data_IF_605053144716
#
_entry.id   IF_605053144716
#
_cell.length_a   1.000
_cell.length_b   1.000
_cell.length_c   1.000
_cell.angle_alpha   90.00
_cell.angle_beta   90.00
_cell.angle_gamma   90.00
#
_symmetry.space_group_name_H-M   'P 1'
#
loop_
_entity.id
_entity.type
_entity.pdbx_description
1 polymer ?
#
# COMPACT_ATOMS: atom_id res chain seq x y z
N UNK A 1 8.23 -7.64 2.99
CA UNK A 1 7.67 -6.93 4.28
C UNK A 1 6.42 -8.09 4.91
N UNK A 2 7.03 -8.62 6.14
CA UNK A 2 6.82 -9.29 7.64
C UNK A 2 5.29 -8.96 7.39
N UNK A 3 4.22 -9.65 7.47
CA UNK A 3 2.74 -9.16 8.21
C UNK A 3 2.91 -8.61 9.22
N UNK A 4 3.41 -9.10 9.75
CA UNK A 4 3.28 -8.43 11.84
C UNK A 4 3.76 -6.63 11.30
N UNK A 5 4.23 -6.68 9.97
CA UNK A 5 4.87 -5.10 9.61
C UNK A 5 3.42 -4.19 8.69
N UNK A 6 2.57 -4.53 8.74
CA UNK A 6 1.51 -4.05 7.93
C UNK A 6 0.02 -3.57 8.86
N UNK A 7 0.06 -3.56 10.48
CA UNK A 7 -0.77 -2.67 11.16
C UNK A 7 -2.49 -1.81 10.12
N UNK A 8 -1.65 -1.28 9.18
CA UNK A 8 -2.32 -0.40 8.22
C UNK A 8 -3.76 -0.94 7.22
N UNK A 9 -3.11 -2.29 7.62
CA UNK A 9 -4.27 -3.32 6.61
C UNK A 9 -5.53 -3.39 6.95
N UNK A 10 -5.67 -4.37 8.23
CA UNK A 10 -6.64 -3.98 8.60
C UNK A 10 -7.70 -2.99 8.84
N UNK A 11 -7.23 -1.68 9.00
CA UNK A 11 -7.70 -0.56 8.70
C UNK A 11 -8.38 -0.23 7.20
N UNK A 12 -7.88 -0.02 6.39
CA UNK A 12 -8.13 -0.35 5.06
C UNK A 12 -9.27 -0.91 4.23
N UNK A 13 -9.08 -2.42 5.19
CA UNK A 13 -10.32 -3.50 4.58
C UNK A 13 -11.33 -2.79 5.41
N UNK A 14 -11.37 -2.34 6.79
CA UNK A 14 -12.43 -2.03 7.54
C UNK A 14 -13.05 -0.79 6.92
N UNK A 15 -12.41 -0.22 6.14
CA UNK A 15 -13.13 1.42 5.82
C UNK A 15 -13.86 0.75 4.44
N UNK A 16 -13.17 0.39 3.64
CA UNK A 16 -13.45 -0.72 2.69
C UNK A 16 -15.22 -1.72 2.28
N UNK A 17 -15.68 -1.27 3.73
CA UNK A 17 -16.78 -2.21 3.84
C UNK A 17 -17.12 -3.37 3.14
N UNK A 18 -16.11 -4.10 2.67
CA UNK A 18 -16.57 -5.42 1.97
C UNK A 18 -17.77 -6.43 2.49
N UNK A 19 -18.70 -6.92 1.23
CA UNK A 19 -19.82 -7.26 1.55
C UNK A 19 -19.69 -8.35 1.25
N UNK A 20 -20.69 -9.87 1.96
CA UNK A 20 -20.96 -10.95 1.31
C UNK A 20 -20.86 -10.75 -0.40
N UNK A 21 -20.62 -11.75 -1.26
CA UNK A 21 -21.34 -11.74 -2.50
C UNK A 21 -20.38 -10.41 -3.35
N UNK A 22 -19.82 -9.60 -2.75
CA UNK A 22 -18.95 -8.85 -3.58
C UNK A 22 -18.09 -9.15 -4.55
N UNK A 23 -18.40 -8.63 -5.96
CA UNK A 23 -17.17 -8.64 -6.82
C UNK A 23 -15.99 -7.76 -6.51
N UNK A 24 -14.86 -8.01 -5.71
CA UNK A 24 -13.38 -7.27 -4.73
C UNK A 24 -12.44 -6.93 -6.32
N UNK A 25 -12.11 -6.08 -6.63
CA UNK A 25 -10.68 -6.03 -7.15
C UNK A 25 -9.40 -5.26 -5.63
N UNK A 26 -8.42 -5.95 -5.84
CA UNK A 26 -7.26 -5.87 -4.85
C UNK A 26 -6.07 -5.73 -5.57
N UNK A 27 -5.55 -4.39 -5.66
CA UNK A 27 -4.20 -4.22 -6.33
C UNK A 27 -3.16 -3.80 -5.40
N UNK A 28 -2.14 -5.06 -5.41
CA UNK A 28 -1.35 -4.83 -4.93
C UNK A 28 -1.36 -4.93 -3.40
N UNK A 29 -2.20 -5.73 -2.60
CA UNK A 29 -2.31 -6.24 -1.63
C UNK A 29 -0.98 -7.28 -0.94
N UNK A 30 -0.71 -7.45 0.45
CA UNK A 30 0.26 -8.33 0.89
C UNK A 30 -0.43 -9.31 0.94
N UNK A 31 0.24 -10.59 1.01
CA UNK A 31 -0.50 -11.97 1.19
C UNK A 31 -1.36 -12.17 2.33
N UNK A 32 -0.75 -11.43 3.51
CA UNK A 32 -1.51 -11.72 5.02
C UNK A 32 -3.09 -10.95 4.42
N UNK A 33 -3.17 -9.65 3.81
CA UNK A 33 -4.57 -9.21 3.35
C UNK A 33 -5.49 -10.38 2.24
N UNK A 34 -4.82 -11.05 1.34
CA UNK A 34 -5.60 -11.83 0.12
C UNK A 34 -6.46 -13.04 1.41
N UNK A 35 -5.67 -13.77 2.79
CA UNK A 35 -6.86 -14.12 3.32
C UNK A 35 -8.11 -13.65 3.78
N UNK A 36 -7.74 -12.20 4.13
CA UNK A 36 -8.48 -11.55 4.96
C UNK A 36 -9.77 -11.27 4.28
N UNK A 37 -9.35 -10.57 3.37
CA UNK A 37 -10.55 -10.22 1.86
C UNK A 37 -11.21 -10.85 1.17
N UNK A 38 -10.54 -12.40 1.16
CA UNK A 38 -11.08 -13.71 0.43
C UNK A 38 -11.96 -14.18 1.70
N UNK A 39 -12.03 -13.98 3.15
CA UNK A 39 -12.76 -14.36 3.90
C UNK A 39 -14.23 -13.45 4.25
N UNK A 40 -13.57 -12.07 3.87
CA UNK A 40 -14.73 -10.93 3.71
C UNK A 40 -15.70 -10.83 2.22
N UNK A 41 -15.53 -11.34 1.18
CA UNK A 41 -16.28 -12.02 0.16
C UNK A 41 -16.98 -12.86 0.69
N UNK A 42 -16.38 -13.67 1.92
CA UNK A 42 -17.29 -14.92 1.28
C UNK A 42 -17.32 -16.29 0.06
N UNK A 43 -17.44 -17.30 0.52
CA UNK A 43 -17.86 -18.16 -0.78
C UNK A 43 -18.65 -17.59 -2.26
N UNK A 44 -19.72 -16.87 -1.95
CA UNK A 44 -20.64 -16.97 -3.24
C UNK A 44 -19.72 -15.17 -3.78
N UNK A 45 -18.72 -14.71 -3.03
CA UNK A 45 -18.00 -13.76 -3.74
C UNK A 45 -16.95 -13.62 -4.45
N UNK A 46 -16.56 -12.92 -4.95
CA UNK A 46 -15.00 -12.97 -6.23
C UNK A 46 -13.98 -12.06 -5.58
N UNK A 47 -13.24 -12.58 -5.24
CA UNK A 47 -11.47 -11.57 -5.30
C UNK A 47 -10.94 -11.79 -6.70
N UNK A 48 -10.29 -10.44 -7.06
CA UNK A 48 -9.81 -10.46 -8.25
C UNK A 48 -8.31 -9.65 -8.01
N UNK A 49 -7.50 -10.54 -7.73
CA UNK A 49 -5.82 -10.09 -7.00
C UNK A 49 -4.97 -9.68 -8.47
N UNK A 50 -4.55 -8.16 -8.27
CA UNK A 50 -3.85 -7.72 -8.87
C UNK A 50 -2.22 -7.36 -8.66
N UNK A 51 -1.40 -8.19 -9.06
CA UNK A 51 0.23 -8.12 -8.30
C UNK A 51 0.97 -7.81 -9.63
N UNK A 52 2.23 -7.00 -9.08
CA UNK A 52 3.01 -6.82 -10.65
C UNK A 52 4.36 -7.53 -10.04
N UNK A 53 4.85 -8.37 -9.18
CA UNK A 53 5.72 -9.41 -8.99
C UNK A 53 5.37 -10.87 -9.28
N UNK A 54 5.67 -11.47 -10.45
CA UNK A 54 5.05 -12.18 -10.50
C UNK A 54 5.56 -13.38 -9.23
N UNK A 55 6.13 -13.65 -8.37
CA UNK A 55 6.09 -14.68 -8.02
C UNK A 55 5.71 -14.29 -6.39
N UNK A 56 5.14 -12.99 -6.13
CA UNK A 56 4.35 -12.79 -5.37
C UNK A 56 2.85 -13.07 -5.63
N UNK A 57 2.66 -13.04 -7.04
CA UNK A 57 1.32 -13.64 -7.77
C UNK A 57 0.83 -14.76 -7.93
N UNK A 58 2.34 -15.98 -7.76
CA UNK A 58 2.43 -17.40 -7.78
C UNK A 58 2.32 -17.72 -6.31
N UNK A 59 2.91 -17.44 -5.30
CA UNK A 59 2.67 -17.21 -3.89
C UNK A 59 1.26 -17.28 -3.53
N UNK A 60 0.33 -15.73 -3.95
CA UNK A 60 -0.73 -15.69 -3.63
C UNK A 60 -1.83 -17.13 -4.15
N UNK A 61 -1.46 -17.51 -5.82
CA UNK A 61 -2.30 -18.70 -6.16
C UNK A 61 -2.26 -19.77 -5.20
N UNK A 62 -0.97 -20.47 -5.02
CA UNK A 62 -0.73 -21.24 -4.08
C UNK A 62 -1.43 -21.35 -2.81
N UNK A 63 -2.18 -20.46 -2.09
CA UNK A 63 -3.20 -20.26 -1.15
C UNK A 63 -4.40 -21.13 -1.87
N UNK A 64 -4.65 -21.31 -2.62
CA UNK A 64 -5.74 -22.25 -3.33
C UNK A 64 -6.80 -22.03 -2.58
N UNK A 65 -7.43 -20.42 -2.69
CA UNK A 65 -8.79 -20.06 -2.51
C UNK A 65 -9.82 -20.27 -3.36
N UNK A 66 -10.66 -21.07 -3.68
CA UNK A 66 -11.95 -20.99 -4.74
C UNK A 66 -12.17 -19.64 -5.33
N UNK A 67 -11.93 -18.60 -4.54
CA UNK A 67 -13.02 -17.50 -4.68
C UNK A 67 -11.93 -16.12 -5.21
N UNK A 68 -10.59 -16.80 -5.65
CA UNK A 68 -9.33 -15.83 -5.48
C UNK A 68 -9.31 -15.87 -7.20
N UNK A 69 -8.94 -14.66 -8.15
CA UNK A 69 -8.39 -14.83 -9.15
C UNK A 69 -7.48 -14.39 -8.78
N UNK A 70 -5.67 -14.68 -9.37
CA UNK A 70 -4.87 -14.12 -9.41
C UNK A 70 -4.37 -13.48 -10.76
N UNK A 71 -3.99 -12.25 -11.21
CA UNK A 71 -3.37 -12.12 -12.37
C UNK A 71 -2.10 -11.31 -11.98
N UNK A 72 -0.74 -11.39 -12.14
CA UNK A 72 0.31 -11.05 -12.71
C UNK A 72 0.89 -9.68 -13.71
N UNK A 73 0.51 -8.39 -12.96
CA UNK A 73 0.11 -7.34 -13.80
C UNK A 73 0.96 -5.82 -13.58
N UNK A 74 1.52 -5.57 -14.31
CA UNK A 74 2.47 -4.09 -13.68
C UNK A 74 1.11 -3.13 -14.24
N UNK A 75 0.29 -2.30 -12.98
CA UNK A 75 -0.93 -1.39 -13.29
C UNK A 75 0.01 -0.01 -13.25
N UNK A 76 -0.71 1.13 -14.58
CA UNK A 76 -0.03 1.86 -14.78
C UNK A 76 -1.45 3.05 -14.85
N UNK A 77 -2.41 2.47 -14.69
CA UNK A 77 -3.47 3.73 -14.59
C UNK A 77 -4.64 3.18 -15.33
N UNK A 78 -5.14 2.89 -16.37
CA UNK A 78 -5.60 2.71 -18.11
C UNK A 78 -6.31 1.33 -17.57
N UNK A 79 -5.92 0.36 -16.87
CA UNK A 79 -6.35 -0.88 -17.34
C UNK A 79 -7.73 -1.31 -16.24
N UNK A 80 -8.64 -2.22 -16.83
CA UNK A 80 -9.62 -2.29 -17.01
C UNK A 80 -9.49 -4.05 -17.13
N UNK A 81 -9.80 -4.49 -15.71
CA UNK A 81 -9.84 -5.89 -15.05
C UNK A 81 -11.16 -6.86 -15.20
N UNK A 82 -12.53 -5.20 -15.42
CA UNK A 82 -13.78 -5.80 -15.52
C UNK A 82 -14.47 -5.07 -14.57
N UNK A 83 -15.82 -5.49 -14.37
CA UNK A 83 -16.61 -4.58 -12.89
C UNK A 83 -16.58 -5.22 -11.53
N UNK A 84 -16.69 -3.81 -10.73
CA UNK A 84 -16.49 -4.64 -9.60
C UNK A 84 -17.05 -3.44 -8.86
N UNK A 85 -17.52 -3.88 -7.36
CA UNK A 85 -18.66 -3.63 -6.09
C UNK A 85 -17.59 -2.51 -5.39
N UNK A 86 -16.56 -3.39 -5.22
CA UNK A 86 -15.37 -2.43 -4.58
C UNK A 86 -13.80 -2.72 -5.29
N UNK A 87 -13.23 -1.78 -4.67
CA UNK A 87 -11.41 -1.46 -5.34
C UNK A 87 -10.77 -1.35 -4.14
N UNK A 88 -9.80 -2.08 -3.62
CA UNK A 88 -8.59 -2.19 -2.70
C UNK A 88 -7.36 -1.57 -3.44
N UNK A 89 -6.75 -0.37 -3.40
CA UNK A 89 -5.33 -0.36 -3.69
C UNK A 89 -4.44 -0.18 -2.84
N UNK A 90 -3.26 -0.75 -2.68
CA UNK A 90 -2.79 -1.06 -1.15
C UNK A 90 -1.10 -1.12 -1.70
N UNK A 91 -0.73 -0.37 -2.31
CA UNK A 91 0.65 -0.67 -2.68
C UNK A 91 1.38 -0.38 -1.21
N UNK A 92 2.29 -1.54 -0.92
CA UNK A 92 3.06 -1.59 0.91
C UNK A 92 4.26 -0.50 0.47
N UNK A 93 4.61 -0.36 -0.25
CA UNK A 93 6.09 -0.18 -1.21
C UNK A 93 5.95 -0.24 -2.28
N UNK A 94 6.47 1.02 -2.71
CA UNK A 94 6.86 0.90 -4.52
C UNK A 94 6.81 2.25 -4.81
N UNK A 95 6.97 2.41 -6.05
CA UNK A 95 6.46 3.20 -7.26
C UNK A 95 5.09 3.72 -6.79
N UNK A 96 5.17 5.34 -6.77
CA UNK A 96 3.55 5.44 -6.52
C UNK A 96 3.07 5.76 -7.78
N UNK A 97 1.44 5.01 -8.23
CA UNK A 97 1.10 5.76 -9.10
C UNK A 97 0.96 7.37 -9.22
N UNK A 98 0.75 7.94 -10.54
CA UNK A 98 0.40 9.58 -10.64
C UNK A 98 -0.87 9.80 -9.99
N UNK A 99 -1.01 10.53 -9.60
CA UNK A 99 -2.41 11.23 -8.81
C UNK A 99 -3.80 10.89 -9.47
N UNK A 100 -4.10 11.01 -11.08
CA UNK A 100 -4.65 10.84 -11.76
C UNK A 100 -5.01 9.06 -12.58
N UNK A 101 -3.59 7.95 -12.45
CA UNK A 101 -4.15 6.71 -12.41
C UNK A 101 -4.68 6.37 -11.41
N UNK A 102 -5.00 6.48 -10.12
CA UNK A 102 -6.16 6.16 -9.02
C UNK A 102 -7.48 6.33 -9.22
N UNK A 103 -7.65 7.43 -10.04
CA UNK A 103 -9.22 8.00 -10.55
C UNK A 103 -9.57 7.04 -11.67
N UNK A 104 -8.55 6.40 -12.27
CA UNK A 104 -8.73 5.94 -13.92
C UNK A 104 -9.11 4.47 -13.64
N UNK A 105 -8.42 3.95 -12.49
CA UNK A 105 -8.28 2.93 -12.14
C UNK A 105 -9.69 2.44 -11.61
N UNK A 106 -10.25 3.84 -10.54
CA UNK A 106 -11.37 3.57 -10.31
C UNK A 106 -12.36 3.70 -10.83
N UNK A 107 -12.26 4.79 -11.41
CA UNK A 107 -13.71 4.46 -12.82
C UNK A 107 -13.68 3.80 -13.93
N UNK A 108 -12.43 2.79 -14.02
CA UNK A 108 -12.51 1.89 -15.40
C UNK A 108 -12.55 0.49 -14.54
N UNK A 109 -12.67 0.35 -13.28
CA UNK A 109 -12.98 -1.07 -12.70
C UNK A 109 -14.14 -1.10 -11.96
N UNK A 110 -14.86 -0.03 -11.18
CA UNK A 110 -15.98 0.13 -10.72
C UNK A 110 -17.25 0.36 -11.46
N UNK A 111 -18.17 -0.14 -10.94
CA UNK A 111 -19.51 -0.06 -11.33
C UNK A 111 -20.22 1.23 -10.60
N UNK A 112 -21.43 1.99 -11.37
CA UNK A 112 -21.92 2.77 -10.66
C UNK A 112 -22.23 2.89 -9.20
N UNK A 113 -22.13 3.35 -8.13
CA UNK A 113 -22.12 3.45 -6.78
C UNK A 113 -21.15 2.34 -6.21
N UNK A 114 -19.91 1.89 -6.67
CA UNK A 114 -18.95 1.16 -6.21
C UNK A 114 -17.88 1.96 -5.29
N UNK A 115 -17.93 1.28 -4.55
CA UNK A 115 -16.50 1.83 -3.35
C UNK A 115 -14.97 0.90 -3.62
N UNK A 116 -14.20 2.19 -3.42
CA UNK A 116 -13.12 2.25 -2.96
C UNK A 116 -12.39 2.82 -1.65
N UNK A 117 -11.46 2.21 -1.87
CA UNK A 117 -10.34 2.54 -0.62
C UNK A 117 -8.64 2.58 -1.63
N UNK A 118 -8.17 3.95 -1.19
CA UNK A 118 -6.87 4.07 -2.00
C UNK A 118 -5.78 4.21 -0.25
N UNK A 119 -5.17 3.54 -0.12
CA UNK A 119 -4.16 3.11 1.30
C UNK A 119 -2.60 3.17 0.24
N UNK A 120 -2.47 4.55 0.33
CA UNK A 120 -0.88 4.92 -0.02
C UNK A 120 -0.13 5.15 1.25
N UNK A 121 1.80 4.93 1.13
CA UNK A 121 2.37 6.03 1.59
C UNK A 121 1.55 7.29 1.70
N UNK A 122 1.62 7.96 3.44
CA UNK A 122 1.31 9.48 3.36
C UNK A 122 2.70 10.09 3.24
N UNK A 123 2.62 11.21 3.65
CA UNK A 123 3.89 12.48 3.65
C UNK A 123 4.86 12.02 4.35
N UNK A 124 5.93 11.84 4.43
CA UNK A 124 7.34 11.14 5.17
C UNK A 124 6.90 9.52 5.78
N UNK A 125 6.56 8.78 4.61
CA UNK A 125 5.97 7.52 4.88
C UNK A 125 6.30 6.71 6.26
N UNK A 126 7.97 7.36 6.93
CA UNK A 126 8.84 6.75 7.46
C UNK A 126 9.57 7.88 8.30
N UNK A 127 9.42 8.73 9.07
CA UNK A 127 9.93 10.15 9.40
C UNK A 127 11.46 9.63 9.63
N UNK A 128 11.73 8.68 10.51
CA UNK A 128 12.99 8.39 10.69
C UNK A 128 14.26 7.73 9.46
N UNK A 129 13.29 6.73 8.57
CA UNK A 129 14.18 6.76 7.51
C UNK A 129 14.48 7.81 6.66
N UNK A 130 13.51 8.67 6.25
CA UNK A 130 13.06 9.68 5.64
C UNK A 130 14.50 11.23 6.27
N UNK A 131 14.44 11.32 7.41
CA UNK A 131 15.81 12.06 8.15
C UNK A 131 17.38 11.61 8.04
N UNK A 132 17.30 10.06 8.34
CA UNK A 132 18.41 9.34 7.96
C UNK A 132 18.95 9.18 6.86
N UNK A 133 18.04 9.56 5.54
CA UNK A 133 18.30 9.14 4.33
C UNK A 133 18.98 10.90 4.04
N UNK A 134 18.13 11.95 4.58
CA UNK A 134 18.67 13.33 4.29
C UNK A 134 19.73 13.54 4.82
N UNK A 135 20.40 13.35 6.10
CA UNK A 135 21.61 13.32 6.37
C UNK A 135 22.86 12.10 5.73
N UNK A 136 22.23 11.03 4.70
CA UNK A 136 23.22 10.62 3.74
C UNK A 136 23.12 11.34 2.55
N UNK A 137 22.57 12.51 2.48
CA UNK A 137 22.77 13.44 1.29
C UNK A 137 22.11 12.68 0.10
N UNK A 138 21.39 11.87 0.33
CA UNK A 138 20.44 11.17 -0.85
C UNK A 138 19.59 11.75 -1.32
N UNK A 139 19.78 11.48 -2.80
CA UNK A 139 19.05 12.05 -3.74
C UNK A 139 17.29 11.62 -3.44
N UNK A 140 16.64 13.26 -3.94
CA UNK A 140 15.47 13.34 -3.48
C UNK A 140 14.48 12.12 -4.32
N UNK A 141 14.82 11.60 -6.03
CA UNK A 141 14.40 10.84 -6.84
C UNK A 141 14.23 9.27 -5.93
N UNK A 142 15.17 8.71 -4.90
CA UNK A 142 15.57 7.84 -3.95
C UNK A 142 14.73 7.74 -3.46
N UNK A 143 14.39 8.55 -2.52
CA UNK A 143 13.72 8.97 -1.39
C UNK A 143 11.88 8.70 -1.67
N UNK A 144 11.83 9.19 -3.14
CA UNK A 144 10.56 9.60 -3.51
C UNK A 144 9.10 8.13 -2.96
N UNK A 145 9.77 6.96 -2.73
CA UNK A 145 8.91 5.87 -1.87
C UNK A 145 8.44 6.57 -1.01
N UNK A 146 9.39 6.53 -0.13
CA UNK A 146 9.14 7.38 1.16
C UNK A 146 8.54 8.54 1.39
N UNK A 147 8.55 9.79 0.33
CA UNK A 147 7.44 10.76 0.05
C UNK A 147 6.27 10.56 -0.44
N UNK A 148 5.34 10.09 0.10
CA UNK A 148 3.90 9.57 -0.42
C UNK A 148 3.43 10.91 -0.77
N UNK A 149 2.05 10.47 -0.99
CA UNK A 149 1.03 11.53 -1.56
C UNK A 149 0.27 12.15 -0.14
N UNK A 150 0.03 13.63 0.01
CA UNK A 150 -0.98 14.30 0.79
C UNK A 150 -2.15 13.90 0.55
N UNK A 151 -2.90 13.69 1.39
CA UNK A 151 -4.50 12.82 1.40
C UNK A 151 -5.28 14.51 0.47
N UNK A 152 -4.79 15.22 0.91
CA UNK A 152 -5.51 16.71 0.03
C UNK A 152 -5.77 16.78 -1.17
N UNK A 153 -3.91 16.40 -1.81
CA UNK A 153 -4.25 16.86 -3.04
C UNK A 153 -4.77 15.69 -3.82
N UNK A 154 -4.28 14.27 -3.50
CA UNK A 154 -4.93 12.90 -4.54
C UNK A 154 -6.73 13.34 -3.72
N UNK A 155 -7.06 13.34 -2.69
CA UNK A 155 -9.11 13.64 -3.37
C UNK A 155 -9.04 14.85 -3.81
N UNK A 156 -8.39 15.69 -4.25
CA UNK A 156 -8.70 16.87 -4.85
C UNK A 156 -8.77 16.01 -6.36
N UNK A 157 -7.93 15.29 -6.96
CA UNK A 157 -7.82 14.82 -8.14
C UNK A 157 -8.73 13.90 -8.55
N UNK A 158 -9.09 13.16 -7.25
CA UNK A 158 -10.57 12.24 -7.30
C UNK A 158 -11.37 13.09 -7.69
N UNK A 159 -12.19 13.71 -6.63
CA UNK A 159 -13.18 14.46 -7.07
C UNK A 159 -13.07 15.31 -8.23
N UNK A 160 -12.20 15.77 -8.93
CA UNK A 160 -12.25 16.48 -10.51
C UNK A 160 -12.35 15.41 -11.12
N UNK A 161 -12.01 13.95 -11.05
CA UNK A 161 -12.68 12.89 -11.93
C UNK A 161 -13.53 12.37 -11.74
N UNK A 162 -14.75 12.99 -11.15
CA UNK A 162 -15.97 12.54 -10.91
C UNK A 162 -16.27 11.59 -10.23
N UNK A 163 -14.97 11.38 -8.99
CA UNK A 163 -15.72 10.01 -7.88
C UNK A 163 -16.58 10.73 -6.70
N UNK A 164 -17.43 10.03 -5.78
CA UNK A 164 -18.06 11.24 -4.99
C UNK A 164 -17.60 10.47 -3.50
N UNK A 165 -18.02 10.98 -2.83
CA UNK A 165 -18.05 11.25 -1.20
C UNK A 165 -16.44 11.07 -0.62
N UNK A 166 -15.54 11.19 -1.34
CA UNK A 166 -14.33 11.12 -1.49
C UNK A 166 -13.92 12.11 0.15
N UNK A 167 -13.11 10.71 0.60
CA UNK A 167 -12.39 11.36 2.43
C UNK A 167 -11.43 11.13 2.27
N UNK A 168 -10.79 11.77 3.11
CA UNK A 168 -8.82 11.52 3.38
C UNK A 168 -9.03 11.18 4.49
N UNK A 169 -7.68 10.83 5.05
CA UNK A 169 -7.70 10.23 6.50
C UNK A 169 -5.95 10.16 6.28
N UNK A 170 -5.37 10.63 7.08
CA UNK A 170 -3.89 10.52 7.33
C UNK A 170 -3.93 9.80 8.90
N UNK A 171 -3.22 8.80 8.53
CA UNK A 171 -3.54 7.04 9.13
C UNK A 171 -1.86 7.21 9.88
N UNK A 172 -1.20 7.37 11.49
CA UNK A 172 -0.38 7.00 11.76
C UNK A 172 -0.37 5.51 12.61
N UNK A 173 1.06 4.45 12.07
CA UNK A 173 0.35 3.36 13.10
C UNK A 173 2.08 3.59 13.71
N UNK A 174 2.05 2.86 14.54
CA UNK A 174 3.22 2.15 15.53
C UNK A 174 3.86 0.64 14.76
N UNK A 175 4.86 0.59 14.23
CA UNK A 175 5.56 -0.55 14.15
C UNK A 175 6.84 -0.87 15.27
N UNK A 176 6.46 -2.03 16.14
CA UNK A 176 7.37 -2.34 16.50
C UNK A 176 8.71 -3.22 16.10
N UNK A 177 9.75 -2.60 16.29
CA UNK A 177 10.74 -3.58 15.24
C UNK A 177 12.34 -4.20 15.97
N UNK A 178 12.51 -4.84 15.57
CA UNK A 178 13.68 -5.73 17.11
C UNK A 178 15.08 -4.54 16.86
N UNK A 179 15.34 -3.88 15.59
CA UNK A 179 16.51 -3.39 16.14
C UNK A 179 16.32 -2.54 14.75
N UNK A 180 17.14 -1.10 14.44
CA UNK A 180 16.87 -0.20 13.20
C UNK A 180 17.65 -1.19 11.77
N UNK A 181 18.47 -2.06 12.01
CA UNK A 181 18.39 -3.28 10.31
C UNK A 181 17.45 -3.68 10.39
N UNK A 182 16.51 -3.77 10.84
CA UNK A 182 15.14 -4.55 10.97
C UNK A 182 14.21 -3.99 10.03
N UNK A 183 14.26 -2.21 10.37
CA UNK A 183 13.46 -1.44 9.63
C UNK A 183 14.05 -0.96 8.21
N UNK A 184 15.49 -1.02 8.16
CA UNK A 184 16.35 -0.92 6.94
C UNK A 184 15.81 -1.90 5.97
N UNK A 185 16.03 -3.17 6.83
CA UNK A 185 15.47 -4.62 6.11
C UNK A 185 14.37 -4.57 5.26
N UNK A 186 13.43 -3.84 6.13
CA UNK A 186 11.90 -4.29 5.67
C UNK A 186 11.75 -2.88 4.39
N UNK A 187 12.22 -2.19 4.49
CA UNK A 187 12.53 -0.93 3.19
C UNK A 187 13.44 -1.35 2.29
N UNK A 188 14.87 -2.19 2.32
CA UNK A 188 15.80 -2.14 1.23
C UNK A 188 15.37 -2.40 -0.08
N UNK A 189 13.99 -3.16 -0.50
CA UNK A 189 13.81 -3.49 -2.18
C UNK A 189 12.99 -2.36 -2.44
N UNK A 190 12.24 -1.80 -1.96
CA UNK A 190 11.65 -0.48 -1.80
C UNK A 190 12.08 1.03 -2.22
N UNK A 191 13.71 0.83 -1.66
CA UNK A 191 14.62 1.85 -1.87
C UNK A 191 15.81 1.33 -3.15
N UNK A 192 15.82 0.33 -3.27
CA UNK A 192 17.26 -0.85 -4.02
C UNK A 192 17.75 -0.16 -3.68
N UNK A 193 18.23 -0.57 -2.53
CA UNK A 193 19.48 -0.76 -1.59
C UNK A 193 20.65 -1.84 -1.47
N UNK A 194 21.34 -1.53 -2.29
CA UNK A 194 22.63 -2.60 -2.40
C UNK A 194 23.65 -2.56 -0.53
N UNK A 195 24.00 -3.49 -0.54
CA UNK A 195 24.41 -4.49 1.18
C UNK A 195 25.31 -2.73 2.16
N UNK A 196 26.22 -2.22 0.98
CA UNK A 196 27.04 -1.21 1.58
C UNK A 196 25.86 0.09 2.40
N UNK A 197 25.20 0.49 1.17
CA UNK A 197 24.17 1.94 1.29
C UNK A 197 23.05 1.19 2.60
N UNK A 198 22.52 -0.58 2.58
CA UNK A 198 22.28 -0.83 3.95
C UNK A 198 22.73 -0.49 4.94
N UNK A 199 23.85 -0.57 4.67
CA UNK A 199 24.52 -0.81 6.59
C UNK A 199 24.66 1.24 6.82
N UNK A 200 25.37 1.89 5.93
CA UNK A 200 25.33 3.25 5.90
C UNK A 200 23.93 3.55 6.31
N UNK A 201 22.87 2.99 6.18
CA UNK A 201 21.17 3.76 6.47
C UNK A 201 21.21 3.10 7.89
N UNK A 202 21.62 1.90 8.59
CA UNK A 202 21.34 1.56 9.38
C UNK A 202 22.68 2.30 10.57
N UNK A 203 23.36 2.82 10.44
CA UNK A 203 24.24 3.40 11.06
C UNK A 203 23.48 4.69 11.30
N UNK A 204 22.71 5.28 10.17
CA UNK A 204 22.80 7.01 10.17
C UNK A 204 21.71 6.91 11.45
N UNK A 205 21.09 5.56 11.13
CA UNK A 205 19.54 5.64 12.19
C UNK A 205 19.94 5.40 13.47
N UNK A 206 21.03 4.41 13.86
CA UNK A 206 21.79 3.86 14.96
C UNK A 206 22.18 4.79 15.77
N UNK A 207 22.32 6.41 14.85
CA UNK A 207 22.81 7.12 15.82
C UNK A 207 21.82 8.49 16.13
N UNK A 208 21.68 8.22 15.38
CA UNK A 208 19.79 9.18 15.28
C UNK A 208 19.08 8.36 16.82
N UNK A 209 18.86 7.39 16.81
CA UNK A 209 18.73 6.98 18.35
C UNK A 209 19.26 6.45 19.25
N UNK A 210 19.82 6.85 19.23
CA UNK A 210 21.25 6.81 20.56
C UNK A 210 21.41 4.93 20.95
N UNK A 211 20.65 4.50 19.57
CA UNK A 211 20.83 2.59 19.97
C UNK A 211 20.92 1.92 19.22
N UNK A 212 20.95 0.57 19.18
CA UNK A 212 20.93 -0.65 18.41
C UNK A 212 19.59 -1.57 19.00
N UNK A 213 19.02 -0.98 20.01
CA UNK A 213 17.88 -1.74 20.57
C UNK A 213 16.54 -1.55 19.89
N UNK A 214 15.43 -2.53 20.67
CA UNK A 214 14.42 -2.32 20.02
C UNK A 214 13.69 -0.98 19.39
N UNK A 215 13.04 -0.96 18.17
CA UNK A 215 12.60 0.60 17.82
C UNK A 215 11.03 0.74 17.58
N UNK A 216 10.62 1.54 18.01
CA UNK A 216 8.83 1.91 17.62
C UNK A 216 9.33 2.68 17.08
N UNK A 217 8.38 2.59 15.45
CA UNK A 217 8.46 3.69 14.35
C UNK A 217 7.34 4.13 13.95
N UNK A 218 6.81 5.16 13.69
CA UNK A 218 5.50 5.87 13.13
C UNK A 218 5.79 5.46 11.39
N UNK A 219 4.55 5.06 10.83
CA UNK A 219 4.24 5.06 9.75
C UNK A 219 3.29 5.72 9.18
N UNK A 220 3.67 6.35 8.07
CA UNK A 220 2.33 7.41 8.00
C UNK A 220 1.90 6.87 6.87
N UNK A 221 0.09 6.70 6.44
CA UNK A 221 -0.38 6.23 5.17
C UNK A 221 -1.50 6.98 4.91
N UNK A 222 -1.85 7.69 3.98
CA UNK A 222 -3.02 8.66 3.38
C UNK A 222 -3.59 7.13 2.73
N UNK A 223 -5.17 7.55 3.45
CA UNK A 223 -6.24 6.52 3.37
C UNK A 223 -6.83 7.49 2.24
N UNK A 224 -8.03 7.39 1.50
CA UNK A 224 -9.09 7.88 0.73
C UNK A 224 -10.03 7.08 -0.08
N UNK A 225 -10.86 7.17 0.82
CA UNK A 225 -12.39 5.95 0.58
C UNK A 225 -13.10 7.22 -0.17
N UNK A 226 -14.23 6.78 -0.93
CA UNK A 226 -15.14 7.18 -1.75
C UNK A 226 -16.07 6.21 -2.48
N UNK A 227 -16.78 6.85 -3.87
CA UNK A 227 -17.86 5.86 -4.21
C UNK A 227 -17.26 6.52 -5.83
N UNK A 228 -17.76 5.61 -6.55
CA UNK A 228 -17.91 5.70 -8.18
C UNK A 228 -19.28 6.55 -8.68
#
# INVERSE_FOLDING_TARGET
MPPELQPWIAAAIALLDVRRQDRLLAIEPGLAQVRALAASVGSGGQLTLVLRDRAAAERAAELGLPQVTVLAHTTCGGERFGTFDALLLTPACGPLLAPGAYADLAKGNLRPGGRFVVDVPGPDMVPDLCAAAHELRWPDARCGVLRGLADDQLAEVLRNAGLREVTGVLGAHLLSLGTPGDLVFAFAEALDLAEPERLELTHALVRRRSGTGPCDVLVHRTRLLGRR
#
